data_IF_646035307724
#
_entry.id   IF_646035307724
#
_cell.length_a   1.000
_cell.length_b   1.000
_cell.length_c   1.000
_cell.angle_alpha   90.00
_cell.angle_beta   90.00
_cell.angle_gamma   90.00
#
_symmetry.space_group_name_H-M   'P 1'
#
loop_
_entity.id
_entity.type
_entity.pdbx_description
1 polymer ?
#
# COMPACT_ATOMS: atom_id res chain seq x y z
N UNK A 1 1.88 5.15 8.06
CA UNK A 1 1.15 4.75 6.95
C UNK A 1 -0.50 5.43 7.02
N UNK A 2 -1.00 4.61 7.67
CA UNK A 2 -2.91 4.84 7.94
C UNK A 2 -3.05 6.55 8.35
N UNK A 3 -2.61 7.40 9.14
CA UNK A 3 -2.49 8.88 9.32
C UNK A 3 -2.15 9.51 8.13
N UNK A 4 -1.01 9.35 7.53
CA UNK A 4 -0.52 10.07 6.31
C UNK A 4 -1.08 9.61 5.42
N UNK A 5 -1.70 9.05 4.59
CA UNK A 5 -1.71 8.17 3.20
C UNK A 5 -3.34 8.13 3.28
N UNK A 6 -4.17 7.85 4.60
CA UNK A 6 -4.92 7.86 4.00
C UNK A 6 -6.26 8.46 4.89
N UNK A 7 -6.33 9.68 5.13
CA UNK A 7 -7.07 10.75 5.72
C UNK A 7 -7.20 10.46 6.87
N UNK A 8 -6.30 10.62 7.53
CA UNK A 8 -6.10 10.28 9.31
C UNK A 8 -7.12 9.47 9.91
N UNK A 9 -7.21 8.42 9.06
CA UNK A 9 -8.10 7.13 9.42
C UNK A 9 -9.43 7.23 8.40
N UNK A 10 -9.92 7.82 7.52
CA UNK A 10 -11.46 8.06 6.59
C UNK A 10 -10.80 6.97 5.63
N UNK A 11 -9.42 7.00 5.37
CA UNK A 11 -9.25 5.93 3.79
C UNK A 11 -9.46 4.33 3.82
N UNK A 12 -9.18 3.40 2.98
CA UNK A 12 -8.94 2.16 3.58
C UNK A 12 -7.55 1.44 3.07
N UNK A 13 -7.37 0.18 3.57
CA UNK A 13 -5.97 -0.15 2.74
C UNK A 13 -6.30 -1.36 1.90
N UNK A 14 -5.49 -1.48 0.63
CA UNK A 14 -5.82 -2.27 -0.44
C UNK A 14 -4.91 -3.28 -0.01
N UNK A 15 -5.51 -5.03 0.08
CA UNK A 15 -5.00 -5.86 0.29
C UNK A 15 -4.66 -6.40 -0.99
N UNK A 16 -3.33 -6.85 -1.51
CA UNK A 16 -2.97 -7.44 -2.77
C UNK A 16 -2.46 -8.87 -2.95
N UNK A 17 -2.86 -10.14 -3.49
CA UNK A 17 -2.08 -10.70 -4.01
C UNK A 17 -0.25 -10.47 -4.87
N UNK A 18 0.72 -10.29 -4.34
CA UNK A 18 1.79 -10.32 -4.81
C UNK A 18 2.07 -10.66 -6.20
N UNK A 19 2.00 -11.97 -5.92
CA UNK A 19 1.68 -13.20 -6.80
C UNK A 19 1.19 -12.90 -8.53
N UNK A 20 0.17 -12.73 -7.98
CA UNK A 20 -1.14 -12.31 -9.20
C UNK A 20 -0.73 -10.96 -9.57
N UNK A 21 -0.38 -9.95 -8.64
CA UNK A 21 -0.02 -8.45 -9.13
C UNK A 21 0.79 -8.31 -9.79
N UNK A 22 2.18 -9.14 -9.36
CA UNK A 22 3.44 -9.10 -10.46
C UNK A 22 3.12 -9.76 -11.85
N UNK A 23 2.34 -11.07 -11.85
CA UNK A 23 2.25 -11.84 -12.90
C UNK A 23 1.70 -11.03 -14.69
N UNK A 24 1.10 -9.53 -13.75
CA UNK A 24 0.37 -8.58 -15.10
C UNK A 24 1.80 -7.77 -15.40
N UNK A 25 3.10 -7.83 -15.15
CA UNK A 25 3.99 -6.90 -14.53
C UNK A 25 5.47 -6.87 -15.57
N UNK A 26 6.01 -6.78 -16.25
CA UNK A 26 7.47 -7.02 -16.45
C UNK A 26 8.26 -6.82 -15.61
N UNK A 27 9.34 -7.74 -15.66
CA UNK A 27 10.38 -7.84 -14.36
C UNK A 27 11.18 -6.17 -14.27
N UNK A 28 11.04 -5.66 -14.64
CA UNK A 28 11.89 -4.29 -14.54
C UNK A 28 10.84 -3.11 -14.26
N UNK A 29 10.06 -3.94 -14.63
CA UNK A 29 8.70 -2.98 -13.89
C UNK A 29 7.99 -2.54 -12.41
N UNK A 30 9.01 -3.26 -11.74
CA UNK A 30 8.42 -3.56 -10.20
C UNK A 30 10.08 -3.85 -9.34
N UNK A 31 9.74 -3.70 -7.96
CA UNK A 31 10.51 -4.03 -7.36
C UNK A 31 9.69 -3.60 -5.59
N UNK A 32 11.05 -3.88 -4.83
CA UNK A 32 10.92 -3.55 -3.09
C UNK A 32 11.95 -2.87 -3.29
N UNK A 33 11.77 -1.28 -2.46
CA UNK A 33 12.41 -0.28 -2.51
C UNK A 33 13.43 -0.50 -1.76
N UNK A 34 14.51 -0.52 -1.78
CA UNK A 34 15.96 -0.68 -0.69
C UNK A 34 16.06 0.48 0.14
N UNK A 35 16.80 0.47 1.10
CA UNK A 35 16.35 1.59 2.01
C UNK A 35 18.23 1.98 2.46
N UNK A 36 18.54 2.56 2.37
CA UNK A 36 20.33 2.49 2.01
C UNK A 36 20.41 3.84 3.11
N UNK A 37 21.25 4.54 3.83
CA UNK A 37 22.02 5.98 4.98
C UNK A 37 22.41 7.01 3.70
N UNK A 38 23.24 6.06 2.62
CA UNK A 38 23.93 7.00 2.38
C UNK A 38 23.30 7.25 0.42
N UNK A 39 21.67 7.92 0.61
CA UNK A 39 21.09 8.86 0.13
C UNK A 39 22.09 10.18 0.09
N UNK A 40 23.19 10.37 0.55
CA UNK A 40 24.04 11.45 0.39
C UNK A 40 23.89 12.04 -1.17
N UNK A 41 23.55 13.64 -1.66
CA UNK A 41 23.37 13.85 -2.76
C UNK A 41 22.36 13.90 -3.37
N UNK A 42 21.25 14.15 -3.55
CA UNK A 42 20.40 14.19 -4.27
C UNK A 42 20.98 13.85 -5.53
N UNK A 43 20.05 13.04 -6.71
CA UNK A 43 20.21 12.76 -7.89
C UNK A 43 20.09 14.16 -8.66
N UNK A 44 21.25 14.94 -8.65
CA UNK A 44 21.11 16.37 -9.32
C UNK A 44 20.55 15.66 -10.77
N UNK A 45 19.59 15.90 -11.41
CA UNK A 45 18.80 15.60 -12.70
C UNK A 45 19.84 16.93 -13.82
N UNK A 46 21.11 16.20 -14.35
CA UNK A 46 21.60 17.06 -15.46
C UNK A 46 20.70 17.60 -15.91
N UNK A 47 20.94 19.06 -16.71
CA UNK A 47 20.24 20.04 -17.24
C UNK A 47 19.95 18.66 -18.99
N UNK A 48 19.10 18.29 -19.37
CA UNK A 48 18.62 17.41 -20.40
C UNK A 48 18.06 18.57 -21.86
N UNK A 49 18.96 18.86 -22.92
CA UNK A 49 17.96 19.61 -23.78
C UNK A 49 16.97 18.91 -24.39
N UNK A 50 17.07 17.10 -24.39
CA UNK A 50 16.07 16.90 -25.53
C UNK A 50 15.26 15.52 -24.31
N UNK A 51 14.25 15.46 -25.05
CA UNK A 51 13.03 14.18 -24.47
C UNK A 51 13.88 12.83 -24.79
N UNK A 52 15.23 12.49 -25.41
CA UNK A 52 15.83 11.62 -26.40
C UNK A 52 16.96 11.61 -24.63
N UNK A 53 17.55 12.43 -24.44
CA UNK A 53 18.78 12.77 -23.03
C UNK A 53 17.89 12.06 -22.10
N UNK A 54 16.58 13.09 -21.96
CA UNK A 54 15.93 12.67 -20.49
C UNK A 54 15.60 10.89 -20.40
N UNK A 55 15.09 10.28 -21.51
CA UNK A 55 14.76 8.57 -21.41
C UNK A 55 15.77 8.06 -21.64
N UNK A 56 16.71 8.14 -21.79
CA UNK A 56 17.84 7.21 -21.47
C UNK A 56 18.77 7.74 -20.04
N UNK A 57 18.52 8.34 -19.77
CA UNK A 57 18.62 8.86 -18.06
C UNK A 57 17.94 8.44 -17.27
N UNK A 58 16.61 8.46 -17.37
CA UNK A 58 16.02 7.79 -16.86
C UNK A 58 16.13 6.77 -17.16
N UNK A 59 15.91 5.90 -17.47
CA UNK A 59 16.70 4.31 -18.06
C UNK A 59 17.51 3.56 -17.09
N UNK A 60 18.61 4.17 -17.38
CA UNK A 60 19.99 4.06 -16.68
C UNK A 60 20.06 4.39 -15.29
N UNK A 61 19.37 5.27 -15.40
CA UNK A 61 19.30 5.24 -13.36
C UNK A 61 18.01 5.18 -12.29
N UNK A 62 17.48 4.27 -13.58
CA UNK A 62 15.59 3.67 -13.32
C UNK A 62 15.85 3.31 -11.32
N UNK A 63 16.49 2.15 -11.32
CA UNK A 63 16.58 1.38 -10.00
C UNK A 63 17.20 2.56 -8.69
N UNK A 64 17.69 3.21 -9.46
CA UNK A 64 18.30 4.02 -8.25
C UNK A 64 17.60 5.60 -8.09
N UNK A 65 16.49 5.87 -8.63
CA UNK A 65 15.59 6.92 -9.22
C UNK A 65 14.10 6.32 -8.01
N UNK A 66 13.72 5.13 -8.47
CA UNK A 66 12.79 4.56 -8.33
C UNK A 66 12.78 3.83 -7.21
N UNK A 67 14.22 2.54 -7.10
CA UNK A 67 13.70 1.61 -5.91
C UNK A 67 14.92 2.24 -4.98
N UNK A 68 14.92 2.98 -4.61
CA UNK A 68 16.46 3.51 -3.44
C UNK A 68 15.54 4.65 -3.08
N UNK A 69 15.25 4.48 -1.85
CA UNK A 69 14.68 5.53 -0.16
C UNK A 69 15.80 5.78 0.73
N UNK A 70 15.81 6.53 1.21
CA UNK A 70 16.40 7.33 2.61
C UNK A 70 15.90 6.22 4.03
N UNK A 71 17.43 5.66 4.53
CA UNK A 71 16.63 4.94 5.50
C UNK A 71 15.71 5.34 6.58
N UNK A 72 15.50 6.46 6.62
CA UNK A 72 14.85 7.29 7.63
C UNK A 72 13.27 6.98 7.24
N UNK A 73 13.02 6.53 6.17
CA UNK A 73 12.27 5.74 5.53
C UNK A 73 11.35 4.38 5.65
N UNK A 74 12.68 4.02 6.26
CA UNK A 74 12.57 2.24 6.20
C UNK A 74 10.88 1.64 6.60
N UNK A 75 10.31 2.18 7.68
CA UNK A 75 9.47 1.94 7.89
C UNK A 75 7.95 1.62 7.34
N UNK A 76 8.10 2.35 6.21
CA UNK A 76 6.84 2.21 5.16
C UNK A 76 7.14 1.06 4.24
N UNK A 77 8.29 0.51 3.98
CA UNK A 77 8.33 -1.35 3.43
C UNK A 77 7.65 -0.99 2.19
N UNK A 78 8.05 0.08 1.38
CA UNK A 78 7.26 0.15 -0.07
C UNK A 78 7.86 -0.96 -0.75
N UNK A 79 6.53 -1.56 -2.45
CA UNK A 79 6.74 -1.61 -3.02
C UNK A 79 6.30 -1.42 -4.34
N UNK A 80 7.03 -0.89 -5.42
CA UNK A 80 6.59 0.05 -6.47
C UNK A 80 6.42 -0.73 -7.51
N UNK A 81 5.80 -0.06 -8.44
CA UNK A 81 5.45 -0.25 -9.65
C UNK A 81 5.53 0.83 -10.65
N UNK A 82 6.28 0.84 -11.67
CA UNK A 82 6.68 1.62 -12.77
C UNK A 82 6.49 1.77 -14.04
N UNK A 83 5.53 2.07 -14.99
CA UNK A 83 5.41 1.84 -15.95
C UNK A 83 5.62 3.60 -17.32
N UNK A 84 6.45 2.96 -18.21
CA UNK A 84 6.64 4.14 -18.79
C UNK A 84 5.51 3.94 -19.82
N UNK A 85 4.64 5.21 -20.11
CA UNK A 85 3.71 5.35 -21.40
C UNK A 85 3.98 6.62 -22.44
N UNK A 86 3.03 6.36 -23.46
CA UNK A 86 3.28 7.90 -24.28
C UNK A 86 2.28 8.62 -24.41
N UNK A 87 2.11 10.09 -23.21
CA UNK A 87 1.34 10.73 -22.77
C UNK A 87 0.68 11.27 -24.32
N UNK A 88 -0.67 11.69 -24.53
CA UNK A 88 -1.68 11.77 -24.05
C UNK A 88 -2.37 10.38 -23.65
N UNK A 89 -1.54 9.02 -23.84
CA UNK A 89 -2.74 8.19 -23.79
C UNK A 89 -2.60 7.93 -22.18
N UNK A 90 -3.66 7.50 -21.48
CA UNK A 90 -3.61 6.96 -20.18
C UNK A 90 -3.51 5.40 -20.20
N UNK A 91 -2.77 4.66 -19.43
CA UNK A 91 -2.28 3.63 -19.04
C UNK A 91 -3.08 3.24 -17.30
N UNK A 92 -3.74 1.92 -17.86
CA UNK A 92 -4.61 1.57 -16.78
C UNK A 92 -3.67 0.06 -16.53
N UNK A 93 -3.71 -0.39 -14.67
CA UNK A 93 -3.09 -0.80 -14.21
C UNK A 93 -4.55 -2.12 -14.32
N UNK A 94 -5.21 -3.21 -14.61
CA UNK A 94 -5.87 -4.51 -14.09
C UNK A 94 -5.80 -5.03 -13.51
N UNK A 95 -6.00 -4.24 -12.01
CA UNK A 95 -5.31 -5.19 -11.01
C UNK A 95 -6.59 -5.68 -9.74
N UNK A 96 -7.60 -5.52 -10.37
CA UNK A 96 -8.91 -5.98 -9.34
C UNK A 96 -8.85 -7.77 -8.89
N UNK A 97 -8.06 -8.22 -10.09
CA UNK A 97 -8.32 -9.64 -9.85
C UNK A 97 -6.98 -9.96 -8.95
N UNK A 98 -6.46 -9.11 -8.77
CA UNK A 98 -5.25 -9.36 -7.65
C UNK A 98 -5.72 -8.91 -6.09
N UNK A 99 -6.58 -7.82 -6.04
CA UNK A 99 -7.44 -7.15 -4.61
C UNK A 99 -7.29 -8.71 -3.86
N UNK A 100 -7.56 -8.71 -2.73
CA UNK A 100 -7.63 -9.98 -1.97
C UNK A 100 -8.64 -9.52 -0.66
N UNK A 101 -8.31 -8.40 -0.13
CA UNK A 101 -9.22 -7.45 0.84
C UNK A 101 -9.00 -5.97 1.00
N UNK A 102 -9.80 -5.90 1.53
CA UNK A 102 -9.95 -4.14 1.90
C UNK A 102 -9.74 -3.96 3.39
N UNK A 103 -8.99 -2.92 4.19
CA UNK A 103 -8.99 -3.16 5.18
C UNK A 103 -9.41 -1.87 5.61
N UNK A 104 -10.33 -1.44 6.58
CA UNK A 104 -10.89 -0.39 7.00
C UNK A 104 -10.42 0.03 8.30
N UNK A 105 -10.43 1.44 9.07
CA UNK A 105 -9.94 1.53 10.51
C UNK A 105 -11.00 2.06 11.24
N UNK A 106 -11.06 1.07 12.69
CA UNK A 106 -12.41 1.42 12.95
C UNK A 106 -12.84 2.58 14.38
N UNK A 107 -12.22 3.58 14.09
CA UNK A 107 -11.95 4.27 15.05
C UNK A 107 -12.96 6.17 15.19
N UNK A 108 -13.54 5.82 13.77
CA UNK A 108 -14.24 7.20 13.33
C UNK A 108 -15.80 6.99 13.25
N UNK A 109 -16.21 5.89 13.07
CA UNK A 109 -17.27 5.52 13.03
C UNK A 109 -18.27 4.71 14.47
N UNK A 110 -17.60 4.90 15.30
CA UNK A 110 -18.52 4.33 16.28
C UNK A 110 -19.43 4.88 17.55
N UNK A 111 -20.61 5.12 16.82
CA UNK A 111 -21.77 4.82 17.48
C UNK A 111 -21.55 3.58 18.77
N UNK A 112 -22.03 4.01 19.76
CA UNK A 112 -21.39 3.08 21.32
C UNK A 112 -22.39 2.02 20.80
N UNK A 113 -23.08 1.61 20.01
CA UNK A 113 -23.90 0.28 20.05
C UNK A 113 -23.90 -0.10 18.16
N UNK A 114 -23.40 0.50 17.37
CA UNK A 114 -22.81 -0.39 16.28
C UNK A 114 -21.52 -0.70 16.01
N UNK A 115 -21.20 -1.86 15.63
CA UNK A 115 -20.47 -2.42 14.65
C UNK A 115 -20.36 -2.52 13.42
N UNK A 116 -19.05 -1.46 13.13
CA UNK A 116 -19.01 -1.04 11.92
C UNK A 116 -18.93 -1.71 11.04
N UNK A 117 -18.89 -3.06 11.04
CA UNK A 117 -19.00 -4.10 9.95
C UNK A 117 -20.34 -3.91 9.45
N UNK A 118 -21.23 -2.82 9.83
CA UNK A 118 -22.97 -3.15 9.68
C UNK A 118 -23.16 -1.33 9.33
N UNK A 119 -22.43 -0.60 9.49
CA UNK A 119 -22.64 0.44 8.89
C UNK A 119 -22.66 0.68 7.35
N UNK A 120 -23.42 1.87 7.24
CA UNK A 120 -23.71 1.90 5.67
C UNK A 120 -22.76 2.03 4.88
N UNK A 121 -21.57 2.77 5.48
CA UNK A 121 -20.03 3.01 3.94
C UNK A 121 -19.88 1.40 4.36
N UNK A 122 -19.96 0.69 5.24
CA UNK A 122 -19.30 -0.35 4.90
C UNK A 122 -19.76 -1.68 3.95
N UNK A 123 -21.63 -1.24 4.17
CA UNK A 123 -22.11 -1.76 3.09
C UNK A 123 -22.45 -1.46 1.77
N UNK A 124 -22.15 -0.14 1.36
CA UNK A 124 -21.66 0.34 0.02
C UNK A 124 -20.63 -0.38 -0.64
N UNK A 125 -19.23 -0.83 0.29
CA UNK A 125 -17.88 -1.25 -0.13
C UNK A 125 -18.17 -2.60 -0.57
N UNK A 126 -18.92 -3.02 0.58
CA UNK A 126 -19.27 -4.46 0.20
C UNK A 126 -20.13 -4.52 -0.98
N UNK A 127 -21.01 -3.87 -1.42
CA UNK A 127 -21.95 -3.95 -3.10
C UNK A 127 -20.67 -3.39 -3.90
N UNK A 128 -20.01 -3.16 -3.63
CA UNK A 128 -18.74 -2.44 -4.90
C UNK A 128 -17.58 -3.54 -4.87
N UNK A 129 -17.51 -3.95 -3.35
CA UNK A 129 -16.72 -5.33 -3.73
C UNK A 129 -17.50 -6.58 -3.77
N UNK A 130 -17.39 -7.32 -5.07
CA UNK A 130 -18.10 -8.71 -5.64
C UNK A 130 -17.91 -8.92 -4.22
N UNK A 131 -18.68 -10.20 -3.31
CA UNK A 131 -19.13 -10.52 -2.26
C UNK A 131 -18.17 -11.68 -1.99
N UNK A 132 -16.80 -12.33 -3.25
CA UNK A 132 -15.80 -12.83 -3.02
C UNK A 132 -14.79 -12.08 -2.44
N UNK A 133 -14.78 -11.17 -1.97
CA UNK A 133 -13.80 -10.33 -1.28
C UNK A 133 -13.77 -9.77 0.23
N UNK A 134 -12.79 -9.79 1.03
CA UNK A 134 -12.92 -10.03 2.34
C UNK A 134 -12.80 -8.79 2.86
N UNK A 135 -13.85 -7.92 3.96
CA UNK A 135 -13.36 -7.02 4.26
C UNK A 135 -12.96 -6.76 5.51
N UNK A 136 -11.79 -6.20 6.43
CA UNK A 136 -11.36 -6.18 7.63
C UNK A 136 -11.36 -5.03 8.33
N UNK A 137 -11.48 -5.31 9.91
CA UNK A 137 -11.68 -3.87 10.27
C UNK A 137 -10.32 -4.20 11.34
N UNK A 138 -9.62 -3.00 11.25
CA UNK A 138 -8.06 -2.46 12.27
C UNK A 138 -8.42 -1.04 13.06
N UNK A 139 -8.37 -2.30 14.27
CA UNK A 139 -8.71 -1.32 15.61
C UNK A 139 -7.16 -1.31 16.43
N UNK A 140 -7.57 -0.45 17.30
CA UNK A 140 -6.44 -0.08 18.15
C UNK A 140 -7.08 0.54 19.46
N UNK A 141 -6.87 0.01 20.88
CA UNK A 141 -7.65 0.42 22.18
C UNK A 141 -6.42 -0.01 23.12
N UNK A 142 -6.14 0.93 23.95
CA UNK A 142 -4.84 0.97 25.18
C UNK A 142 -4.01 0.03 24.57
N UNK A 143 -3.07 1.03 23.36
CA UNK A 143 -2.23 0.39 22.98
C UNK A 143 -2.32 -0.87 22.02
N UNK A 144 -2.89 -1.73 22.26
CA UNK A 144 -3.56 -3.43 21.26
C UNK A 144 -3.81 -2.79 20.50
N UNK A 145 -3.34 -3.72 19.55
CA UNK A 145 -3.72 -3.36 17.75
C UNK A 145 -4.69 -4.46 17.25
N UNK A 146 -5.85 -4.29 16.79
CA UNK A 146 -6.26 -6.13 16.30
C UNK A 146 -6.84 -6.04 14.55
N UNK A 147 -6.77 -6.84 14.24
CA UNK A 147 -7.53 -7.23 12.83
C UNK A 147 -8.67 -8.19 12.45
N UNK A 148 -9.64 -7.87 12.99
CA UNK A 148 -10.58 -8.65 12.56
C UNK A 148 -11.48 -9.07 11.39
N UNK A 149 -11.56 -9.89 11.02
CA UNK A 149 -11.95 -10.60 9.26
C UNK A 149 -13.41 -10.86 9.73
N UNK A 150 -14.51 -10.33 8.82
CA UNK A 150 -15.50 -10.76 9.18
C UNK A 150 -16.22 -11.04 10.72
N UNK A 151 -16.15 -10.62 11.38
CA UNK A 151 -16.51 -10.63 12.85
C UNK A 151 -14.85 -11.40 13.64
N UNK A 152 -14.63 -12.10 12.52
CA UNK A 152 -13.62 -13.36 13.32
C UNK A 152 -11.92 -12.67 13.67
N UNK A 153 -11.35 -12.36 15.06
CA UNK A 153 -9.85 -11.78 15.25
C UNK A 153 -8.89 -12.72 14.07
N UNK A 154 -8.28 -12.22 13.67
CA UNK A 154 -7.52 -12.72 12.56
C UNK A 154 -5.68 -12.61 13.06
N UNK A 155 -5.72 -11.54 13.50
CA UNK A 155 -4.24 -11.14 14.45
C UNK A 155 -4.45 -10.06 15.38
N UNK A 156 -4.02 -9.93 16.37
CA UNK A 156 -4.06 -9.11 17.79
C UNK A 156 -2.20 -8.75 18.31
N UNK A 157 -1.72 -7.47 18.18
CA UNK A 157 -0.38 -7.15 18.90
C UNK A 157 0.09 -7.78 20.21
N UNK A 158 -1.03 -7.91 21.35
CA UNK A 158 -0.64 -8.83 22.24
C UNK A 158 -0.54 -10.50 22.23
N UNK A 159 -0.72 -11.06 21.21
CA UNK A 159 -0.23 -12.14 21.06
C UNK A 159 0.76 -12.72 20.12
N UNK A 160 1.29 -11.59 19.82
CA UNK A 160 3.16 -11.49 18.92
C UNK A 160 3.80 -11.16 20.29
N UNK A 161 3.53 -10.34 21.33
CA UNK A 161 4.46 -10.11 22.24
C UNK A 161 4.63 -11.47 23.32
N UNK A 162 3.80 -12.21 23.16
CA UNK A 162 3.61 -13.46 24.00
C UNK A 162 4.92 -14.63 23.09
N UNK A 163 4.66 -14.80 21.87
CA UNK A 163 5.50 -15.42 21.28
C UNK A 163 6.86 -15.27 21.19
N UNK A 164 7.17 -13.82 21.22
CA UNK A 164 8.57 -13.13 22.03
C UNK A 164 8.93 -13.45 23.15
N UNK A 165 8.30 -13.75 24.15
CA UNK A 165 8.66 -13.45 25.63
C UNK A 165 8.64 -15.32 25.63
N UNK A 166 8.39 -15.67 25.28
CA UNK A 166 8.36 -17.40 25.28
C UNK A 166 9.41 -18.12 24.38
#
# INVERSE_FOLDING_TARGET
>A
MWGHYAQKGKGVCLVFDKKKLISKLLPDEYGEVRYDIQVGNSLIMPRMDTVSKCTEYLDKNRPKLFFIKDSAWSYEQEFRIVKKYSYPRETYLKIGESLMSVIIYGYEDRDKDSKILRSAKIMTIKNILDNKKIICEYGSFLCEKNLRCQGCAIWSSAADMLKIAA
#
